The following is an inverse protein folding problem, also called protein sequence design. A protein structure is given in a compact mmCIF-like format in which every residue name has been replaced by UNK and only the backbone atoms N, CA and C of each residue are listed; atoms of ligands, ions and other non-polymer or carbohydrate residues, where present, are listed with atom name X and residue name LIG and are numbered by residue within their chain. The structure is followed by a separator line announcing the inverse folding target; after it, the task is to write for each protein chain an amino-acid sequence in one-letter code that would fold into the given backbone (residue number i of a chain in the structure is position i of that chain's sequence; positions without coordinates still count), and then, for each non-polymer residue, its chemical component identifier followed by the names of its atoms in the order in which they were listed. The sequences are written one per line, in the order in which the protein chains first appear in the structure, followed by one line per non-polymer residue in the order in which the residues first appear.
data_IF_581890992923
#
_entry.id   IF_581890992923
#
_cell.length_a   1.000
_cell.length_b   1.000
_cell.length_c   1.000
_cell.angle_alpha   90.00
_cell.angle_beta   90.00
_cell.angle_gamma   90.00
#
_symmetry.space_group_name_H-M   'P 1'
#
loop_
_entity.id
_entity.type
_entity.pdbx_description
1 polymer ?
#
# COMPACT_ATOMS: atom_id res chain seq x y z
N UNK A 1 14.54 -2.61 -32.99
CA UNK A 1 15.49 -3.93 -32.11
C UNK A 1 15.29 -2.73 -30.69
N UNK A 2 14.15 -3.16 -30.04
CA UNK A 2 13.51 -2.19 -28.86
C UNK A 2 13.84 -3.21 -27.44
N UNK A 3 15.20 -2.36 -26.78
CA UNK A 3 15.79 -2.60 -25.75
C UNK A 3 15.01 -2.95 -24.49
N UNK A 4 14.09 -4.11 -24.31
CA UNK A 4 13.35 -4.91 -22.83
C UNK A 4 14.63 -4.06 -21.78
N UNK A 5 14.22 -3.14 -21.30
CA UNK A 5 14.66 -2.66 -19.66
C UNK A 5 13.67 -3.63 -18.71
N UNK A 6 14.26 -5.09 -18.54
CA UNK A 6 13.87 -5.88 -17.71
C UNK A 6 14.06 -5.13 -15.62
N UNK A 7 13.11 -4.49 -15.53
CA UNK A 7 13.33 -4.40 -13.73
C UNK A 7 12.14 -4.66 -13.39
N UNK A 8 12.79 -5.68 -12.76
CA UNK A 8 12.26 -6.10 -11.61
C UNK A 8 12.94 -7.14 -10.57
N UNK A 9 13.28 -6.92 -9.46
CA UNK A 9 12.69 -7.23 -8.48
C UNK A 9 12.92 -6.38 -7.40
N UNK A 10 12.06 -5.91 -6.31
CA UNK A 10 12.19 -5.54 -5.27
C UNK A 10 13.38 -4.50 -5.01
N UNK A 11 13.10 -3.06 -5.11
CA UNK A 11 14.07 -1.59 -4.67
C UNK A 11 14.08 -2.02 -2.93
N UNK A 12 15.32 -2.66 -3.05
CA UNK A 12 15.97 -2.49 -1.45
C UNK A 12 15.49 -1.04 -1.09
N UNK A 13 14.76 -1.30 0.01
CA UNK A 13 14.24 0.00 0.53
C UNK A 13 15.71 1.12 0.73
N UNK A 14 15.29 2.32 0.23
CA UNK A 14 16.78 3.26 0.66
C UNK A 14 17.15 3.51 2.20
N UNK A 15 16.32 3.06 2.97
CA UNK A 15 16.11 3.10 4.47
C UNK A 15 17.14 1.97 4.99
N UNK A 16 17.36 0.75 3.96
CA UNK A 16 18.13 -0.37 4.62
C UNK A 16 19.61 -0.03 5.31
N UNK A 17 20.24 0.88 4.45
CA UNK A 17 21.78 1.34 5.06
C UNK A 17 21.82 2.70 5.42
N UNK A 18 22.58 3.01 6.74
CA UNK A 18 22.61 3.95 7.29
C UNK A 18 22.94 5.41 6.47
N UNK A 19 22.69 5.05 5.01
CA UNK A 19 23.09 6.27 4.33
C UNK A 19 22.32 7.50 4.42
N UNK A 20 20.70 7.38 3.99
CA UNK A 20 20.21 8.33 4.17
C UNK A 20 20.56 9.13 5.21
N UNK A 21 20.93 8.44 6.51
CA UNK A 21 20.81 9.34 7.71
C UNK A 21 22.13 10.07 7.70
N UNK A 22 23.29 9.47 6.75
CA UNK A 22 24.51 10.22 6.84
C UNK A 22 24.07 11.55 5.94
N UNK A 23 23.18 11.37 5.15
CA UNK A 23 22.94 12.11 3.65
C UNK A 23 21.80 13.34 5.09
N UNK A 24 21.17 13.25 5.73
CA UNK A 24 20.27 14.25 6.26
C UNK A 24 21.52 14.87 7.50
N UNK A 25 22.35 14.34 8.16
CA UNK A 25 23.23 14.55 8.40
C UNK A 25 24.38 15.70 8.16
N UNK A 26 24.67 15.33 7.17
CA UNK A 26 25.64 16.51 6.19
C UNK A 26 24.93 18.08 5.73
N UNK A 27 23.22 17.55 5.51
CA UNK A 27 22.90 18.50 4.69
C UNK A 27 22.18 19.42 6.12
N UNK A 28 22.23 18.74 6.81
CA UNK A 28 21.95 19.72 7.85
C UNK A 28 23.25 20.82 8.53
N UNK A 29 24.25 19.93 8.79
CA UNK A 29 25.34 21.22 8.94
C UNK A 29 25.49 21.83 8.06
N UNK A 30 25.99 21.67 6.50
CA UNK A 30 25.37 22.53 5.69
C UNK A 30 24.76 23.61 5.95
N UNK A 31 23.33 23.45 6.60
CA UNK A 31 22.18 24.26 6.14
C UNK A 31 22.79 25.30 7.31
N UNK A 32 22.59 24.87 8.53
CA UNK A 32 23.29 25.29 9.66
C UNK A 32 24.21 26.51 9.51
N UNK A 33 25.29 25.70 9.05
CA UNK A 33 26.48 26.78 8.99
C UNK A 33 26.39 28.44 8.22
N UNK A 34 25.18 27.85 6.86
CA UNK A 34 24.49 28.94 6.30
C UNK A 34 24.10 29.66 6.56
N UNK A 35 23.12 29.28 7.91
CA UNK A 35 22.06 30.47 8.83
C UNK A 35 23.21 31.06 9.62
N UNK A 36 24.06 30.75 10.07
CA UNK A 36 25.41 31.36 11.09
C UNK A 36 25.77 32.23 10.34
N UNK A 37 26.23 32.11 8.92
CA UNK A 37 27.08 33.27 7.89
C UNK A 37 25.96 34.37 7.78
N UNK A 38 24.88 34.51 7.85
CA UNK A 38 23.88 35.21 7.94
C UNK A 38 23.27 35.89 9.20
N UNK A 39 23.94 37.56 9.65
CA UNK A 39 23.54 37.84 10.61
C UNK A 39 21.67 38.09 10.93
N UNK A 40 20.89 38.13 10.03
CA UNK A 40 19.43 37.96 10.04
C UNK A 40 18.95 36.81 10.26
N UNK A 41 19.68 35.71 10.30
CA UNK A 41 19.25 34.64 10.36
C UNK A 41 20.20 33.62 11.73
N UNK A 42 20.79 34.30 12.19
CA UNK A 42 21.95 33.95 13.84
C UNK A 42 20.66 33.61 14.53
N UNK A 43 20.82 31.97 14.94
CA UNK A 43 20.43 31.37 15.91
C UNK A 43 20.74 31.42 16.80
N UNK A 44 19.75 31.57 18.32
CA UNK A 44 20.78 31.32 19.96
C UNK A 44 21.35 29.91 19.58
N UNK A 45 21.82 29.61 20.42
CA UNK A 45 22.91 28.03 20.91
C UNK A 45 21.90 27.18 21.03
N UNK A 46 20.70 27.42 21.60
CA UNK A 46 19.61 26.64 22.38
C UNK A 46 18.51 26.16 20.78
N UNK A 47 18.59 27.15 20.06
CA UNK A 47 17.15 27.15 18.90
C UNK A 47 18.57 26.04 18.15
N UNK A 48 19.69 26.09 18.00
CA UNK A 48 21.02 25.35 16.82
C UNK A 48 20.77 23.82 17.43
N UNK A 49 21.14 24.04 18.66
CA UNK A 49 20.96 22.41 19.66
C UNK A 49 19.36 21.71 19.14
N UNK A 50 18.35 22.51 18.84
CA UNK A 50 17.17 21.89 19.18
C UNK A 50 17.18 21.36 17.31
N UNK A 51 17.66 22.15 16.74
CA UNK A 51 16.79 22.18 15.36
C UNK A 51 18.04 21.02 14.88
N UNK A 52 19.47 20.68 15.54
CA UNK A 52 20.28 19.57 14.98
C UNK A 52 19.36 18.09 15.74
N UNK A 53 19.00 18.08 16.91
CA UNK A 53 18.28 17.30 17.64
C UNK A 53 16.85 16.40 16.96
N UNK A 54 16.20 17.34 16.25
CA UNK A 54 15.01 17.55 15.41
C UNK A 54 15.41 16.51 14.02
N UNK A 55 16.63 17.01 13.53
CA UNK A 55 17.04 16.49 12.17
C UNK A 55 17.72 15.16 12.55
N UNK A 56 18.68 15.02 13.23
CA UNK A 56 19.08 13.42 14.29
C UNK A 56 18.05 12.97 13.88
N UNK A 57 16.66 12.67 14.99
CA UNK A 57 15.33 12.24 14.67
C UNK A 57 15.12 12.00 13.28
N UNK A 58 14.88 13.15 12.52
CA UNK A 58 14.07 13.12 10.82
C UNK A 58 14.54 11.36 10.03
N UNK A 59 15.70 11.00 10.56
CA UNK A 59 15.73 9.38 9.47
C UNK A 59 14.84 8.42 10.39
N UNK A 60 15.05 8.30 12.01
CA UNK A 60 13.67 7.42 12.19
C UNK A 60 12.46 7.87 11.91
N UNK A 61 11.98 8.78 12.08
CA UNK A 61 10.96 9.17 11.60
C UNK A 61 10.26 9.13 10.28
N UNK A 62 11.38 9.52 9.67
CA UNK A 62 11.10 8.83 8.17
C UNK A 62 10.72 7.39 8.17
N UNK A 63 12.11 6.61 8.21
CA UNK A 63 11.91 5.40 8.33
C UNK A 63 10.73 4.23 9.02
N UNK A 64 10.20 4.99 9.76
CA UNK A 64 9.05 4.49 10.24
C UNK A 64 7.55 4.78 10.04
N UNK A 65 7.86 5.36 9.22
CA UNK A 65 6.65 6.43 8.75
C UNK A 65 5.65 5.40 7.97
N UNK A 66 4.31 5.33 8.59
CA UNK A 66 2.95 4.52 7.78
C UNK A 66 2.93 4.47 6.50
N UNK A 67 3.44 5.42 5.91
CA UNK A 67 2.58 5.74 4.39
C UNK A 67 3.97 5.36 3.55
N UNK A 68 4.82 4.33 3.83
CA UNK A 68 5.81 3.95 3.39
C UNK A 68 5.87 2.87 3.06
N UNK A 69 4.62 1.93 3.54
CA UNK A 69 4.38 0.80 3.77
C UNK A 69 3.14 0.32 3.02
N UNK A 70 2.70 1.22 2.50
CA UNK A 70 1.08 1.05 1.48
C UNK A 70 1.19 0.69 0.30
N UNK A 71 0.62 -0.37 0.16
CA UNK A 71 1.32 -0.78 -1.45
C UNK A 71 0.46 0.04 -2.29
N UNK A 72 -1.02 0.28 -1.79
CA UNK A 72 -2.17 0.67 -2.89
C UNK A 72 -1.58 2.50 -2.56
N UNK A 73 -0.77 2.51 -1.82
CA UNK A 73 -0.57 4.64 -2.21
C UNK A 73 0.47 4.63 -2.74
N UNK A 74 0.12 5.78 -3.72
CA UNK A 74 1.71 6.23 -4.47
C UNK A 74 0.99 7.78 -4.64
N UNK A 75 2.88 8.38 -4.32
CA UNK A 75 3.14 9.85 -4.38
C UNK A 75 3.82 10.04 -5.36
N UNK A 76 4.02 11.02 -5.99
CA UNK A 76 4.13 11.79 -7.60
C UNK A 76 3.92 12.46 -7.95
N UNK A 77 4.17 12.84 -9.27
CA UNK A 77 3.70 13.55 -10.03
C UNK A 77 2.80 13.00 -11.46
N UNK A 78 2.39 11.99 -11.11
CA UNK A 78 1.65 11.69 -12.11
C UNK A 78 1.40 10.33 -11.65
N UNK A 79 0.05 9.85 -12.29
CA UNK A 79 -0.51 8.30 -11.60
C UNK A 79 0.45 7.58 -12.70
N UNK A 80 0.94 6.08 -11.35
CA UNK A 80 1.26 5.17 -11.83
C UNK A 80 0.93 3.95 -12.80
N UNK A 81 1.00 3.72 -13.39
CA UNK A 81 1.18 2.86 -14.87
C UNK A 81 1.18 1.03 -14.14
N UNK A 82 1.45 1.00 -12.75
CA UNK A 82 1.40 -0.70 -12.44
C UNK A 82 0.12 -0.63 -11.48
N UNK A 83 -0.53 -2.31 -11.68
CA UNK A 83 -1.24 -2.87 -11.04
C UNK A 83 -0.52 -3.04 -9.94
N UNK A 84 -1.07 -2.56 -8.65
CA UNK A 84 -0.50 -3.74 -7.27
C UNK A 84 -1.16 -5.11 -7.10
N UNK A 85 -2.38 -5.51 -7.48
CA UNK A 85 -2.79 -7.04 -7.85
C UNK A 85 -1.83 -8.00 -8.62
N UNK A 86 -1.01 -7.55 -10.04
CA UNK A 86 -1.14 -8.17 -10.89
C UNK A 86 0.84 -8.68 -10.23
N UNK A 87 1.41 -7.96 -9.46
CA UNK A 87 2.76 -8.17 -9.13
C UNK A 87 2.82 -9.04 -8.08
N UNK A 88 1.73 -9.53 -7.12
CA UNK A 88 1.66 -10.56 -6.36
C UNK A 88 1.49 -11.85 -6.38
N UNK A 89 0.79 -11.96 -7.46
CA UNK A 89 0.43 -13.30 -7.66
C UNK A 89 1.93 -14.17 -8.38
N UNK A 90 2.60 -13.82 -8.73
CA UNK A 90 3.78 -13.83 -9.59
C UNK A 90 5.00 -14.59 -8.22
N UNK A 91 5.17 -13.53 -7.13
CA UNK A 91 5.89 -13.67 -6.18
C UNK A 91 5.55 -15.11 -5.10
N UNK A 92 4.19 -15.41 -5.12
CA UNK A 92 3.80 -16.31 -4.58
C UNK A 92 4.07 -17.60 -5.19
N UNK A 93 3.53 -17.35 -6.64
CA UNK A 93 4.12 -19.05 -7.05
C UNK A 93 5.54 -19.05 -7.07
N UNK A 94 6.50 -18.02 -7.34
CA UNK A 94 8.09 -18.57 -6.99
C UNK A 94 8.41 -18.90 -5.80
N UNK A 95 7.52 -18.12 -4.26
CA UNK A 95 7.71 -18.86 -3.09
C UNK A 95 7.57 -20.32 -2.86
N UNK A 96 6.46 -20.53 -3.30
CA UNK A 96 5.91 -22.01 -3.27
C UNK A 96 7.00 -23.09 -4.22
N UNK A 97 7.69 -22.69 -5.05
CA UNK A 97 8.73 -23.58 -6.10
C UNK A 97 9.92 -23.71 -5.29
N UNK A 98 10.88 -22.86 -4.35
CA UNK A 98 11.50 -22.40 -3.40
C UNK A 98 11.51 -23.23 -1.98
N UNK A 99 10.17 -23.49 -1.47
CA UNK A 99 10.62 -23.84 -0.30
C UNK A 99 10.74 -25.30 -0.48
N UNK A 100 10.06 -25.54 -1.83
CA UNK A 100 10.39 -27.85 -2.00
C UNK A 100 12.02 -28.01 -1.84
N UNK A 101 12.62 -26.83 -2.40
CA UNK A 101 14.36 -27.26 -2.33
C UNK A 101 15.24 -27.12 -1.42
N UNK A 102 14.42 -27.05 0.13
CA UNK A 102 15.63 -26.91 0.76
C UNK A 102 15.25 -28.03 2.27
N UNK A 103 14.99 -28.78 2.15
CA UNK A 103 14.82 -30.43 2.68
C UNK A 103 15.75 -31.59 2.49
N UNK A 104 16.70 -31.59 1.88
CA UNK A 104 17.80 -32.06 1.77
C UNK A 104 19.07 -31.17 1.84
N UNK A 105 19.66 -31.51 3.16
CA UNK A 105 21.01 -31.31 2.85
C UNK A 105 21.58 -31.28 4.44
N UNK A 106 20.93 -32.40 5.32
CA UNK A 106 21.72 -32.63 6.84
C UNK A 106 21.25 -33.88 6.74
N UNK A 107 22.11 -35.33 6.46
CA UNK A 107 22.88 -35.97 7.09
C UNK A 107 23.69 -36.72 6.74
N UNK A 108 24.46 -37.24 6.70
CA UNK A 108 25.49 -38.14 6.17
C UNK A 108 25.05 -39.26 7.45
N UNK A 109 24.51 -40.87 6.69
CA UNK A 109 25.06 -42.23 6.35
C UNK A 109 24.35 -42.91 5.54
N UNK A 110 25.12 -43.93 5.43
CA UNK A 110 24.80 -45.50 4.62
C UNK A 110 23.39 -45.69 4.32
N UNK A 111 24.35 -46.39 3.59
CA UNK A 111 22.98 -47.70 2.90
C UNK A 111 21.75 -47.57 1.25
N UNK A 112 22.33 -48.51 0.55
CA UNK A 112 21.16 -48.78 -0.56
C UNK A 112 19.89 -48.92 -0.73
N UNK A 113 18.86 -47.94 -1.54
CA UNK A 113 18.06 -49.03 -1.94
C UNK A 113 17.77 -48.30 -3.26
N UNK A 114 17.47 -49.30 -4.24
CA UNK A 114 17.50 -48.00 -5.64
C UNK A 114 15.71 -48.17 -5.57
N UNK A 115 15.31 -47.41 -5.32
CA UNK A 115 13.83 -47.56 -5.86
C UNK A 115 13.57 -46.08 -6.46
N UNK A 116 12.92 -46.67 -8.12
CA UNK A 116 12.34 -46.29 -8.91
C UNK A 116 11.47 -45.03 -8.73
N UNK A 117 11.51 -43.76 -8.66
CA UNK A 117 10.83 -42.58 -8.42
C UNK A 117 10.19 -42.95 -9.86
N UNK A 118 8.34 -43.28 -9.68
CA UNK A 118 7.50 -43.34 -10.50
C UNK A 118 7.04 -41.79 -9.97
N UNK A 119 7.15 -41.02 -11.02
CA UNK A 119 6.84 -39.66 -11.69
C UNK A 119 5.69 -39.73 -11.79
N UNK A 120 4.57 -39.73 -10.83
CA UNK A 120 3.27 -39.50 -10.94
C UNK A 120 3.34 -38.24 -11.80
N UNK A 121 2.40 -37.90 -13.25
CA UNK A 121 2.13 -37.00 -13.29
C UNK A 121 1.07 -36.13 -12.56
N UNK A 122 1.69 -34.99 -11.94
CA UNK A 122 0.85 -33.86 -10.94
C UNK A 122 -0.15 -33.50 -11.64
N UNK A 123 -1.14 -34.02 -11.62
CA UNK A 123 -2.85 -33.98 -12.27
C UNK A 123 -3.16 -32.06 -11.57
N UNK A 124 -3.67 -31.58 -13.00
CA UNK A 124 -3.26 -30.05 -13.27
C UNK A 124 -4.82 -30.05 -11.69
N UNK A 125 -4.37 -29.20 -11.19
CA UNK A 125 -5.69 -29.12 -10.27
C UNK A 125 -6.34 -28.47 -10.64
N UNK A 126 -7.74 -28.59 -10.89
CA UNK A 126 -8.96 -28.22 -11.40
C UNK A 126 -8.92 -26.75 -10.95
N UNK A 127 -9.15 -25.93 -11.87
CA UNK A 127 -9.56 -24.27 -11.61
C UNK A 127 -10.76 -24.20 -12.08
N UNK A 128 -11.64 -23.99 -10.88
CA UNK A 128 -12.63 -23.75 -11.48
C UNK A 128 -13.18 -22.58 -11.93
N UNK A 129 -14.31 -22.28 -12.87
CA UNK A 129 -14.16 -20.78 -13.29
C UNK A 129 -15.00 -20.33 -12.20
N UNK A 130 -14.56 -19.05 -11.55
CA UNK A 130 -14.94 -18.38 -10.56
C UNK A 130 -15.28 -16.76 -11.22
N UNK A 131 -16.20 -16.30 -10.43
CA UNK A 131 -16.62 -14.89 -11.45
C UNK A 131 -16.88 -14.16 -10.06
N UNK A 132 -16.54 -12.88 -9.90
CA UNK A 132 -17.25 -11.77 -9.13
C UNK A 132 -18.73 -11.78 -8.85
N UNK A 133 -19.27 -11.73 -7.84
CA UNK A 133 -20.72 -11.27 -7.51
C UNK A 133 -21.31 -9.84 -7.89
N UNK A 134 -20.03 -9.19 -7.68
CA UNK A 134 -20.27 -7.70 -8.31
C UNK A 134 -18.93 -7.49 -8.52
N UNK A 135 -19.10 -6.84 -10.29
CA UNK A 135 -17.91 -6.31 -11.08
C UNK A 135 -17.45 -5.76 -10.78
N UNK A 136 -15.74 -5.46 -10.44
CA UNK A 136 -15.90 -4.54 -9.72
C UNK A 136 -14.56 -3.66 -10.62
N UNK A 137 -14.70 -2.36 -10.79
CA UNK A 137 -13.09 -1.55 -11.72
C UNK A 137 -12.21 -1.62 -11.34
N UNK A 138 -10.70 -1.44 -10.82
CA UNK A 138 -9.95 -1.06 -10.57
C UNK A 138 -8.40 -0.19 -11.49
N UNK A 139 -8.75 1.05 -10.63
CA UNK A 139 -7.51 1.86 -10.98
C UNK A 139 -7.27 2.76 -10.13
N UNK A 140 -5.94 3.64 -10.21
CA UNK A 140 -5.74 4.45 -9.36
C UNK A 140 -6.43 6.00 -10.08
N UNK A 141 -6.61 6.67 -8.63
CA UNK A 141 -7.66 7.29 -8.81
C UNK A 141 -6.65 8.64 -7.68
N UNK A 142 -6.86 10.02 -7.97
CA UNK A 142 -7.19 10.83 -6.70
C UNK A 142 -8.32 10.75 -5.73
N UNK A 143 -7.97 10.93 -4.98
CA UNK A 143 -9.18 11.55 -3.71
C UNK A 143 -9.16 12.45 -3.30
N UNK A 144 -9.97 13.75 -3.74
CA UNK A 144 -9.43 15.09 -3.18
C UNK A 144 -10.25 15.31 -2.14
N UNK A 145 -11.78 14.77 -1.79
CA UNK A 145 -12.10 15.22 -0.22
C UNK A 145 -12.74 13.46 0.48
N UNK A 146 -13.10 13.26 0.89
CA UNK A 146 -13.14 12.12 2.15
C UNK A 146 -13.38 12.65 3.59
N UNK A 147 -13.58 11.56 3.93
CA UNK A 147 -14.02 11.25 5.74
C UNK A 147 -12.24 10.99 6.49
N UNK A 148 -12.20 11.35 7.50
CA UNK A 148 -10.72 10.73 8.64
C UNK A 148 -11.98 9.19 9.36
N UNK A 149 -10.78 8.47 10.39
CA UNK A 149 -11.56 7.66 10.86
C UNK A 149 -12.62 8.10 12.11
N UNK A 150 -12.32 9.61 12.26
CA UNK A 150 -13.59 9.77 13.24
C UNK A 150 -15.11 10.38 12.38
N UNK A 151 -14.94 10.31 11.18
CA UNK A 151 -15.55 10.81 10.29
C UNK A 151 -16.00 12.30 10.22
N UNK A 152 -15.09 13.07 10.49
CA UNK A 152 -14.46 14.37 9.88
C UNK A 152 -14.43 14.31 8.26
N UNK A 153 -15.03 15.45 7.95
CA UNK A 153 -14.56 15.62 6.47
C UNK A 153 -13.13 16.60 6.27
N UNK A 154 -12.28 15.88 5.22
CA UNK A 154 -11.54 16.08 4.94
C UNK A 154 -11.10 16.33 3.63
N UNK A 155 -9.92 16.93 3.72
CA UNK A 155 -9.32 17.24 2.38
C UNK A 155 -7.78 16.31 1.87
N UNK A 156 -7.72 16.03 0.80
CA UNK A 156 -6.18 15.38 0.66
C UNK A 156 -5.73 16.29 -0.13
N UNK A 157 -4.58 16.59 0.63
CA UNK A 157 -3.58 17.37 -0.25
C UNK A 157 -2.71 17.17 -1.38
N UNK A 158 -2.82 18.06 -2.65
CA UNK A 158 -2.55 17.67 -3.89
C UNK A 158 -1.30 18.98 -4.67
N UNK A 159 -0.75 19.75 -3.62
CA UNK A 159 -0.32 20.82 -4.08
C UNK A 159 0.85 20.31 -4.67
N UNK A 160 2.24 20.19 -3.95
CA UNK A 160 3.52 19.87 -4.12
C UNK A 160 3.66 18.84 -4.70
N UNK A 161 2.62 17.43 -4.71
CA UNK A 161 3.20 16.09 -5.26
C UNK A 161 1.20 15.52 -4.82
N UNK A 162 1.15 14.88 -5.55
CA UNK A 162 -0.04 14.14 -6.07
C UNK A 162 -0.04 12.71 -5.46
N UNK A 163 -1.26 12.20 -4.80
CA UNK A 163 -1.54 11.31 -3.73
C UNK A 163 -2.51 10.62 -4.86
N UNK A 164 -2.50 9.20 -4.95
CA UNK A 164 -2.96 8.64 -5.89
C UNK A 164 -3.29 7.40 -4.69
N UNK A 165 -4.54 6.69 -4.92
CA UNK A 165 -4.91 5.51 -4.77
C UNK A 165 -5.51 4.23 -5.23
N UNK A 166 -4.86 2.94 -5.22
CA UNK A 166 -5.50 1.87 -5.80
C UNK A 166 -6.94 1.57 -5.60
N UNK A 167 -7.99 2.01 -6.13
CA UNK A 167 -9.25 2.24 -5.46
C UNK A 167 -9.65 0.72 -6.27
N UNK A 168 -10.84 0.36 -5.82
CA UNK A 168 -12.12 -0.72 -6.26
C UNK A 168 -13.37 -0.18 -6.05
N UNK A 169 -13.88 0.40 -7.05
CA UNK A 169 -15.38 0.81 -8.07
C UNK A 169 -16.17 -0.50 -7.93
N UNK A 170 -17.36 -0.18 -8.07
CA UNK A 170 -18.30 -0.68 -8.04
C UNK A 170 -18.82 -0.60 -9.42
N UNK A 171 -18.94 -1.33 -10.83
CA UNK A 171 -19.50 -1.37 -12.36
C UNK A 171 -20.48 -0.79 -12.58
N UNK A 172 -21.85 -1.25 -11.74
CA UNK A 172 -23.52 -1.03 -11.13
C UNK A 172 -22.91 -0.99 -9.82
N UNK A 173 -22.86 0.34 -9.49
CA UNK A 173 -23.51 0.64 -7.75
C UNK A 173 -24.87 0.47 -7.21
N UNK A 174 -25.62 -0.31 -6.71
CA UNK A 174 -26.85 -0.09 -6.30
C UNK A 174 -27.56 -1.39 -7.31
N UNK A 175 -26.86 -2.08 -8.54
CA UNK A 175 -27.03 -2.73 -9.06
C UNK A 175 -27.25 -4.13 -8.35
N UNK A 176 -28.24 -5.29 -9.28
CA UNK A 176 -28.59 -6.77 -7.90
C UNK A 176 -27.57 -7.75 -8.39
N UNK A 177 -26.88 -8.31 -7.40
CA UNK A 177 -25.76 -9.03 -7.41
C UNK A 177 -26.00 -10.33 -7.90
N UNK A 178 -24.70 -10.36 -8.74
CA UNK A 178 -24.82 -12.00 -9.49
C UNK A 178 -24.92 -13.16 -8.87
N UNK A 179 -25.80 -13.94 -9.52
CA UNK A 179 -26.26 -15.19 -8.50
C UNK A 179 -26.83 -15.61 -7.85
N UNK A 180 -27.67 -14.34 -7.12
CA UNK A 180 -27.92 -14.35 -5.65
C UNK A 180 -29.59 -14.66 -5.93
N UNK A 181 -30.45 -15.84 -4.83
CA UNK A 181 -31.44 -16.44 -4.91
C UNK A 181 -32.61 -15.33 -5.15
N UNK A 182 -33.81 -15.25 -6.41
CA UNK A 182 -34.99 -14.91 -6.10
C UNK A 182 -35.33 -14.43 -4.36
N UNK A 183 -34.96 -14.98 -3.56
CA UNK A 183 -35.99 -15.26 -2.52
C UNK A 183 -35.25 -13.98 -1.64
N UNK A 184 -34.26 -13.09 -2.17
CA UNK A 184 -33.39 -11.98 -1.64
C UNK A 184 -33.82 -11.30 -2.37
N UNK A 185 -33.90 -9.76 -2.02
CA UNK A 185 -32.68 -8.66 -2.60
C UNK A 185 -31.98 -8.73 -2.34
N UNK A 186 -30.87 -7.97 -3.27
CA UNK A 186 -29.45 -7.43 -3.21
C UNK A 186 -29.43 -6.57 -4.20
N UNK A 187 -27.92 -5.75 -3.54
CA UNK A 187 -27.45 -4.72 -4.17
C UNK A 187 -25.83 -4.41 -4.04
N UNK A 188 -25.25 -4.39 -4.58
CA UNK A 188 -23.70 -4.32 -4.90
C UNK A 188 -23.64 -2.90 -4.47
N UNK A 189 -22.98 -2.40 -3.42
CA UNK A 189 -22.34 -1.26 -2.33
C UNK A 189 -21.09 -1.60 -2.38
N UNK A 190 -20.31 -0.22 -2.52
CA UNK A 190 -18.86 0.04 -2.34
C UNK A 190 -18.97 0.19 -0.65
N UNK A 191 -17.44 -0.30 -0.76
CA UNK A 191 -17.17 -0.29 0.81
C UNK A 191 -15.87 0.25 1.05
N UNK A 192 -15.73 0.94 1.84
CA UNK A 192 -14.79 1.84 2.14
C UNK A 192 -13.59 1.41 2.86
N UNK A 193 -11.77 1.16 2.27
CA UNK A 193 -10.99 0.98 3.61
C UNK A 193 -10.29 1.85 4.11
N UNK A 194 -9.19 2.29 4.89
CA UNK A 194 -8.55 2.87 5.36
C UNK A 194 -7.08 3.25 4.56
N UNK A 195 -6.97 4.43 4.50
CA UNK A 195 -5.52 4.96 3.96
C UNK A 195 -4.87 5.64 4.20
N UNK A 196 -3.45 5.93 4.98
CA UNK A 196 -2.59 6.49 5.62
C UNK A 196 -2.24 7.55 4.90
N UNK A 197 -2.80 8.54 4.21
CA UNK A 197 -2.59 10.11 3.43
C UNK A 197 -2.15 11.20 3.94
N UNK A 198 -1.47 12.17 3.40
CA UNK A 198 -1.41 13.65 3.92
C UNK A 198 -2.84 14.70 3.32
N UNK A 199 -3.34 15.30 4.55
CA UNK A 199 -4.80 15.41 4.24
C UNK A 199 -4.71 16.96 5.54
N UNK A 200 -5.97 17.41 5.49
CA UNK A 200 -6.10 18.49 6.26
C UNK A 200 -7.74 18.55 6.67
N UNK A 201 -8.12 18.81 7.80
CA UNK A 201 -9.38 18.82 8.29
C UNK A 201 -10.19 19.97 7.81
N UNK A 202 -11.55 20.35 7.25
CA UNK A 202 -11.80 21.24 7.31
C UNK A 202 -12.32 22.06 7.72
N UNK A 203 -12.54 21.49 9.53
CA UNK A 203 -13.44 21.94 10.49
C UNK A 203 -11.97 22.76 10.99
N UNK A 204 -10.94 22.12 10.88
CA UNK A 204 -10.08 23.05 11.74
C UNK A 204 -9.83 23.94 11.76
N UNK A 205 -9.53 25.19 12.47
CA UNK A 205 -9.62 27.07 12.12
C UNK A 205 -8.23 27.02 11.23
N UNK A 206 -7.04 26.15 12.07
CA UNK A 206 -5.93 26.32 11.03
C UNK A 206 -5.90 25.91 10.33
N UNK A 207 -6.40 25.34 9.64
CA UNK A 207 -6.44 23.89 8.64
C UNK A 207 -4.88 23.55 8.39
N UNK A 208 -4.28 23.14 9.37
CA UNK A 208 -2.95 22.24 9.55
C UNK A 208 -2.77 21.23 9.02
N UNK A 209 -2.04 20.79 7.71
CA UNK A 209 -1.69 19.67 7.09
C UNK A 209 -1.51 18.55 8.18
N UNK A 210 -2.26 17.51 8.04
CA UNK A 210 -1.56 16.01 8.63
C UNK A 210 -1.62 15.11 8.09
N UNK A 211 -0.74 13.97 8.52
CA UNK A 211 -0.93 12.44 7.79
C UNK A 211 -1.91 11.71 9.17
N UNK A 212 -2.89 11.05 7.90
CA UNK A 212 -3.45 9.88 8.94
C UNK A 212 -4.63 9.55 8.28
N UNK A 213 -5.48 8.70 8.90
CA UNK A 213 -6.26 7.21 7.79
C UNK A 213 -7.25 8.41 7.10
N UNK A 214 -7.56 7.90 6.29
CA UNK A 214 -8.98 8.55 5.61
C UNK A 214 -9.73 7.62 4.65
N UNK A 215 -11.14 7.46 4.31
CA UNK A 215 -11.73 6.48 3.66
C UNK A 215 -11.10 6.62 2.35
N UNK A 216 -10.78 5.51 2.58
CA UNK A 216 -10.78 5.32 0.21
C UNK A 216 -11.92 3.87 -0.38
N UNK A 217 -12.21 4.26 -1.26
CA UNK A 217 -12.94 2.33 -1.59
C UNK A 217 -11.65 1.59 -2.06
N UNK A 218 -12.68 0.43 -1.59
CA UNK A 218 -11.16 -1.00 -1.65
C UNK A 218 -11.84 -1.75 -1.74
N UNK A 219 -13.04 -2.15 -2.12
CA UNK A 219 -13.90 -3.05 -2.53
C UNK A 219 -15.56 -2.98 -2.90
N UNK A 220 -15.85 -4.10 -3.65
CA UNK A 220 -17.52 -4.49 -3.80
C UNK A 220 -18.10 -5.27 -3.25
N UNK A 221 -19.04 -5.01 -2.36
CA UNK A 221 -19.83 -5.98 -1.41
C UNK A 221 -20.92 -6.36 -2.21
N UNK A 222 -21.65 -7.77 -1.95
CA UNK A 222 -23.21 -7.95 -1.94
C UNK A 222 -23.85 -7.75 -0.70
N UNK A 223 -24.59 -6.76 -0.91
CA UNK A 223 -25.54 -6.58 0.49
C UNK A 223 -26.49 -7.54 0.05
N UNK A 224 -27.10 -9.01 0.88
CA UNK A 224 -28.84 -9.15 0.53
C UNK A 224 -29.81 -9.28 1.44
N UNK A 225 -30.98 -8.88 1.45
CA UNK A 225 -32.48 -8.26 2.09
C UNK A 225 -32.84 -9.78 1.99
N UNK A 226 -33.29 -10.02 2.64
CA UNK A 226 -34.63 -11.20 2.59
C UNK A 226 -35.83 -10.63 2.13
N UNK A 227 -36.43 -11.15 1.04
CA UNK A 227 -37.84 -10.91 1.15
C UNK A 227 -38.96 -11.26 1.82
N UNK A 228 -38.80 -12.16 2.52
CA UNK A 228 -39.24 -12.57 3.14
C UNK A 228 -39.02 -13.08 4.72
N UNK A 229 -39.14 -12.28 6.12
CA UNK A 229 -38.28 -12.76 7.32
C UNK A 229 -40.12 -13.14 8.12
N UNK A 230 -40.52 -14.55 8.25
CA UNK A 230 -41.11 -14.95 9.28
C UNK A 230 -41.13 -14.69 10.49
N UNK A 231 -42.53 -13.96 11.16
CA UNK A 231 -42.58 -13.64 12.55
C UNK A 231 -42.13 -14.43 13.71
N UNK A 232 -40.90 -14.46 13.93
CA UNK A 232 -41.28 -15.33 15.11
C UNK A 232 -42.04 -15.40 16.74
#
# INVERSE_FOLDING_TARGET
LSTVVSSSPFHQHPFSNGIIQLIIEAYTEEMLREMDSIPEFQLSEIQYALMRQKMKSLYDHIRHHPALHQRYLWVGKGRPDIDPDIGAVQTMRQNRASSKRKRYLSDNSSEQSHEEKVDFPKKPKASFPSEEICKTNRQWEQINSTHDFYDNEVEVIQDSVQQYVFSYRCVAETGPCIGISPLYESECTERYGWMYMYYRRLDDPYRIPQWGFVAAPHHCACKITPKYIPET
#
